data_IF_845057651523
#
_entry.id   IF_845057651523
#
_cell.length_a   1.000
_cell.length_b   1.000
_cell.length_c   1.000
_cell.angle_alpha   90.00
_cell.angle_beta   90.00
_cell.angle_gamma   90.00
#
_symmetry.space_group_name_H-M   'P 1'
#
loop_
_entity.id
_entity.type
_entity.pdbx_description
1 polymer ?
#
# COMPACT_ATOMS: atom_id res chain seq x y z
N UNK A 1 -13.65 -12.26 -17.15
CA UNK A 1 -13.01 -11.42 -16.59
C UNK A 1 -12.25 -10.95 -17.67
N UNK A 2 -11.53 -9.97 -17.83
CA UNK A 2 -10.51 -9.85 -18.86
C UNK A 2 -9.64 -8.85 -17.95
N UNK A 3 -8.46 -8.48 -18.17
CA UNK A 3 -7.04 -7.98 -18.07
C UNK A 3 -6.93 -6.93 -19.48
N UNK A 4 -7.01 -5.20 -19.07
CA UNK A 4 -6.91 -4.37 -20.30
C UNK A 4 -6.45 -3.27 -18.96
N UNK A 5 -5.72 -2.49 -19.92
CA UNK A 5 -5.28 -0.74 -19.66
C UNK A 5 -6.22 0.12 -20.29
N UNK A 6 -7.30 0.81 -19.63
CA UNK A 6 -8.25 1.89 -19.66
C UNK A 6 -7.82 2.94 -19.43
N UNK A 7 -8.13 3.90 -20.48
CA UNK A 7 -7.63 5.33 -20.35
C UNK A 7 -9.18 6.09 -19.79
N UNK A 8 -8.30 7.05 -18.25
CA UNK A 8 -9.26 7.46 -17.53
C UNK A 8 -10.62 8.62 -17.92
N UNK A 9 -10.15 8.72 -19.14
CA UNK A 9 -11.47 9.54 -19.69
C UNK A 9 -12.93 8.48 -20.14
N UNK A 10 -12.75 7.09 -20.21
CA UNK A 10 -13.62 6.29 -20.15
C UNK A 10 -14.20 5.78 -19.12
N UNK A 11 -13.83 5.92 -17.91
CA UNK A 11 -14.30 5.73 -16.61
C UNK A 11 -15.31 6.43 -16.18
N UNK A 12 -16.75 5.60 -15.77
CA UNK A 12 -17.17 6.54 -14.86
C UNK A 12 -17.25 5.72 -13.55
N UNK A 13 -18.48 6.33 -12.33
CA UNK A 13 -18.29 5.76 -10.93
C UNK A 13 -19.64 4.85 -11.66
N UNK A 14 -19.40 3.62 -11.05
CA UNK A 14 -21.08 2.79 -11.10
C UNK A 14 -21.72 3.23 -9.70
N UNK A 15 -22.63 3.47 -9.48
CA UNK A 15 -23.79 3.41 -8.25
C UNK A 15 -23.70 2.42 -7.53
N UNK A 16 -23.01 1.40 -7.95
CA UNK A 16 -23.12 0.00 -7.05
C UNK A 16 -22.10 -0.16 -6.51
N UNK A 17 -21.16 0.98 -6.38
CA UNK A 17 -20.23 1.00 -5.82
C UNK A 17 -20.35 1.28 -4.26
N UNK A 18 -19.74 0.35 -3.35
CA UNK A 18 -20.04 0.30 -2.22
C UNK A 18 -19.49 1.59 -1.02
N UNK A 19 -18.37 2.32 -2.29
CA UNK A 19 -17.90 3.31 -1.40
C UNK A 19 -18.69 4.76 -2.60
N UNK A 20 -19.93 4.64 -3.01
CA UNK A 20 -20.34 5.62 -3.86
C UNK A 20 -20.61 7.03 -2.87
N UNK A 21 -20.08 7.85 -2.62
CA UNK A 21 -20.46 8.72 -2.21
C UNK A 21 -20.58 10.03 -3.35
N UNK A 22 -20.90 11.12 -3.34
CA UNK A 22 -20.67 12.13 -3.76
C UNK A 22 -19.98 13.55 -3.39
N UNK A 23 -19.00 12.94 -2.58
CA UNK A 23 -18.02 13.73 -2.16
C UNK A 23 -16.60 12.87 -2.97
N UNK A 24 -15.76 13.28 -3.04
CA UNK A 24 -14.50 12.93 -3.28
C UNK A 24 -13.79 12.22 -2.60
N UNK A 25 -13.04 11.06 -2.66
CA UNK A 25 -12.52 10.48 -1.34
C UNK A 25 -11.36 10.61 -1.31
N UNK A 26 -10.69 10.83 -0.05
CA UNK A 26 -9.53 11.26 0.98
C UNK A 26 -8.29 10.03 0.08
N UNK A 27 -7.48 11.14 -0.43
CA UNK A 27 -6.06 9.97 -1.20
C UNK A 27 -5.14 10.97 -1.25
N UNK A 28 -4.76 11.76 0.03
CA UNK A 28 -3.30 12.25 0.29
C UNK A 28 -2.67 11.57 0.52
N UNK A 29 -2.46 10.69 1.18
CA UNK A 29 -1.99 9.23 1.60
C UNK A 29 -1.25 8.11 0.35
N UNK A 30 -2.19 8.49 -0.92
CA UNK A 30 -2.60 7.47 -2.22
C UNK A 30 -1.34 8.33 -3.25
N UNK A 31 -2.10 9.58 -3.06
CA UNK A 31 -1.80 10.64 -4.45
C UNK A 31 0.26 10.57 -4.61
N UNK A 32 0.55 11.07 -3.41
CA UNK A 32 1.80 10.68 -3.61
C UNK A 32 2.95 9.31 -4.21
N UNK A 33 1.80 8.10 -4.27
CA UNK A 33 2.57 6.95 -5.00
C UNK A 33 2.24 6.85 -5.98
N UNK A 34 0.95 6.79 -5.96
CA UNK A 34 -0.11 7.16 -7.99
C UNK A 34 0.87 8.04 -8.92
N UNK A 35 1.85 9.24 -7.97
CA UNK A 35 2.37 10.38 -8.87
C UNK A 35 3.65 9.67 -9.95
N UNK A 36 4.51 8.86 -8.34
CA UNK A 36 5.55 8.21 -8.69
C UNK A 36 5.48 6.91 -9.62
N UNK A 37 4.09 5.92 -9.12
CA UNK A 37 4.63 4.89 -9.62
C UNK A 37 3.18 4.42 -10.35
N UNK A 38 2.43 5.71 -10.93
CA UNK A 38 0.65 5.04 -11.41
C UNK A 38 0.27 4.11 -10.32
N UNK A 39 -0.90 3.54 -11.26
CA UNK A 39 -2.36 2.75 -10.60
C UNK A 39 -1.14 1.58 -10.49
N UNK A 40 -0.46 0.53 -9.29
CA UNK A 40 -0.29 -0.44 -9.86
C UNK A 40 -1.03 -1.97 -9.84
N UNK A 41 -1.98 -1.60 -8.57
CA UNK A 41 -2.93 -2.46 -8.48
C UNK A 41 -4.26 -2.37 -8.91
N UNK A 42 -4.66 -3.38 -10.16
CA UNK A 42 -5.72 -3.34 -10.74
C UNK A 42 -7.17 -3.02 -10.71
N UNK A 43 -7.38 -2.01 -11.34
CA UNK A 43 -9.12 -1.42 -10.76
C UNK A 43 -10.25 -2.80 -11.09
N UNK A 44 -11.10 -2.33 -10.50
CA UNK A 44 -12.74 -3.66 -11.34
C UNK A 44 -13.39 -2.70 -12.20
N UNK A 45 -13.73 -3.50 -13.12
CA UNK A 45 -14.52 -2.29 -14.15
C UNK A 45 -15.64 -3.76 -14.81
N UNK A 46 -16.61 -2.44 -14.49
CA UNK A 46 -18.13 -3.59 -15.21
C UNK A 46 -18.27 -2.43 -17.08
N UNK A 47 -18.67 -3.36 -18.10
CA UNK A 47 -19.13 -2.04 -19.17
C UNK A 47 -20.09 -1.72 -18.73
N UNK A 48 -20.22 -0.07 -19.35
CA UNK A 48 -20.90 0.95 -19.06
C UNK A 48 -22.42 0.75 -20.25
N UNK A 49 -23.03 1.69 -19.65
CA UNK A 49 -24.25 2.18 -20.70
C UNK A 49 -24.00 2.31 -22.16
N UNK A 50 -22.71 2.97 -22.15
CA UNK A 50 -22.49 2.92 -23.43
C UNK A 50 -21.29 2.01 -24.20
N UNK A 51 -21.04 1.64 -25.43
CA UNK A 51 -19.69 0.98 -26.11
C UNK A 51 -18.70 1.73 -25.68
N UNK A 52 -17.70 1.24 -25.20
CA UNK A 52 -16.34 1.51 -24.69
C UNK A 52 -16.45 2.46 -23.62
N UNK A 53 -17.39 2.49 -22.82
CA UNK A 53 -17.51 2.95 -21.45
C UNK A 53 -17.19 2.18 -20.68
N UNK A 54 -16.65 2.27 -19.04
CA UNK A 54 -16.94 1.26 -18.07
C UNK A 54 -17.31 2.09 -16.62
N UNK A 55 -17.76 1.05 -16.32
CA UNK A 55 -17.78 1.78 -14.54
C UNK A 55 -17.50 1.05 -13.44
N UNK A 56 -16.45 1.90 -12.68
CA UNK A 56 -15.87 1.47 -11.06
C UNK A 56 -16.90 1.08 -10.60
N UNK A 57 -16.80 -0.87 -10.37
CA UNK A 57 -17.33 -1.33 -8.96
C UNK A 57 -16.19 -1.53 -7.97
N UNK A 58 -14.78 -1.34 -8.11
CA UNK A 58 -14.22 -1.30 -7.19
C UNK A 58 -12.83 -0.30 -7.69
N UNK A 59 -12.09 0.17 -6.37
CA UNK A 59 -10.87 0.96 -6.75
C UNK A 59 -11.37 2.69 -6.56
N UNK A 60 -12.00 2.90 -6.11
CA UNK A 60 -12.77 4.17 -6.68
C UNK A 60 -11.42 5.35 -6.12
N UNK A 61 -10.74 5.07 -5.15
CA UNK A 61 -10.00 6.17 -4.60
C UNK A 61 -8.60 6.17 -5.88
N UNK A 62 -8.40 4.47 -6.35
CA UNK A 62 -7.29 5.01 -7.23
C UNK A 62 -7.30 5.79 -8.48
N UNK A 63 -8.67 5.46 -8.96
CA UNK A 63 -8.50 6.54 -9.80
C UNK A 63 -8.95 7.65 -9.37
N UNK A 64 -9.80 8.07 -8.66
CA UNK A 64 -9.63 9.33 -8.72
C UNK A 64 -8.02 9.98 -7.89
N UNK A 65 -7.44 9.18 -7.40
CA UNK A 65 -5.97 9.80 -7.36
C UNK A 65 -5.05 9.87 -8.99
N UNK A 66 -5.54 9.02 -9.73
CA UNK A 66 -4.61 9.14 -11.33
C UNK A 66 -5.27 10.07 -11.79
N UNK A 67 -6.75 10.45 -11.70
CA UNK A 67 -7.45 11.82 -12.31
C UNK A 67 -7.05 12.84 -11.66
N UNK A 68 -7.01 13.36 -10.57
CA UNK A 68 -5.57 14.37 -9.78
C UNK A 68 -4.68 14.20 -10.22
N UNK A 69 -3.97 13.38 -10.12
CA UNK A 69 -2.01 12.90 -10.84
C UNK A 69 -2.28 13.36 -12.24
N UNK A 70 -2.88 13.45 -13.48
CA UNK A 70 -3.29 13.68 -14.60
C UNK A 70 -3.39 14.95 -14.87
N UNK A 71 -4.02 15.79 -13.85
CA UNK A 71 -4.22 17.14 -14.22
C UNK A 71 -3.37 17.89 -13.64
N UNK A 72 -2.54 17.31 -13.10
CA UNK A 72 -1.24 18.39 -12.65
C UNK A 72 -0.26 18.58 -13.96
N UNK A 73 0.07 20.19 -13.90
CA UNK A 73 1.10 20.08 -14.78
C UNK A 73 2.52 19.64 -15.00
N UNK A 74 2.67 19.08 -16.56
CA UNK A 74 3.53 18.05 -16.69
C UNK A 74 3.66 16.69 -15.42
N UNK A 75 2.37 16.61 -15.86
CA UNK A 75 2.02 15.01 -15.68
C UNK A 75 2.60 14.25 -16.74
N UNK A 76 2.66 13.11 -16.71
CA UNK A 76 3.29 11.77 -17.52
C UNK A 76 2.14 11.23 -17.84
N UNK A 77 1.79 11.72 -19.45
CA UNK A 77 1.03 10.53 -20.09
C UNK A 77 0.48 9.28 -20.05
N UNK A 78 1.23 7.98 -19.38
CA UNK A 78 1.07 7.07 -19.04
C UNK A 78 0.26 7.26 -17.80
N UNK A 79 0.37 7.85 -17.06
CA UNK A 79 -1.06 7.73 -15.93
C UNK A 79 -2.35 8.41 -16.23
N UNK A 80 -2.32 9.09 -17.35
CA UNK A 80 -3.97 8.44 -18.72
C UNK A 80 -4.35 7.46 -18.48
N UNK A 81 -3.76 6.24 -18.75
CA UNK A 81 -4.51 4.84 -18.33
C UNK A 81 -4.00 4.17 -17.25
N UNK A 82 -5.02 3.15 -17.08
CA UNK A 82 -5.15 2.30 -15.29
C UNK A 82 -5.08 0.81 -15.75
N UNK A 83 -4.41 -0.08 -15.41
CA UNK A 83 -4.37 -1.61 -15.28
C UNK A 83 -6.24 -1.49 -14.56
N UNK A 84 -6.67 -2.40 -15.36
CA UNK A 84 -8.34 -2.44 -15.24
C UNK A 84 -8.46 -4.47 -15.12
N UNK A 85 -9.24 -4.71 -14.42
CA UNK A 85 -10.16 -6.10 -14.65
C UNK A 85 -10.97 -5.72 -15.00
N UNK A 86 -11.54 -6.30 -16.59
CA UNK A 86 -13.12 -5.88 -16.60
C UNK A 86 -13.76 -7.10 -16.58
N UNK A 87 -14.98 -6.81 -16.07
CA UNK A 87 -16.01 -8.41 -15.58
C UNK A 87 -16.61 -8.54 -16.85
N UNK A 88 -17.77 -9.57 -17.41
CA UNK A 88 -17.91 -9.81 -18.46
C UNK A 88 -19.62 -9.25 -17.77
N UNK A 89 -20.63 -8.70 -19.05
CA UNK A 89 -21.69 -8.38 -18.94
C UNK A 89 -22.81 -9.24 -18.31
N UNK A 90 -23.50 -8.42 -17.53
CA UNK A 90 -24.29 -9.14 -16.94
C UNK A 90 -24.64 -9.47 -15.62
N UNK A 91 -24.01 -9.45 -15.02
CA UNK A 91 -23.41 -10.24 -13.22
C UNK A 91 -23.10 -8.56 -12.28
N UNK A 92 -24.58 -8.53 -12.32
CA UNK A 92 -24.37 -7.07 -10.99
C UNK A 92 -24.40 -7.86 -9.63
N UNK A 93 -24.38 -9.11 -9.39
CA UNK A 93 -24.47 -9.59 -7.99
C UNK A 93 -22.90 -10.18 -8.27
N UNK A 94 -22.44 -10.31 -8.96
CA UNK A 94 -20.45 -10.56 -9.21
C UNK A 94 -19.90 -9.10 -8.89
N UNK A 95 -20.09 -8.17 -9.23
CA UNK A 95 -20.00 -7.20 -9.29
C UNK A 95 -19.96 -6.45 -7.74
N UNK A 96 -21.20 -6.87 -7.00
CA UNK A 96 -21.15 -6.37 -5.54
C UNK A 96 -20.39 -7.37 -4.91
N UNK A 97 -20.58 -8.59 -4.91
CA UNK A 97 -19.36 -9.65 -4.60
C UNK A 97 -17.98 -9.03 -4.44
N UNK A 98 -17.91 -9.03 -6.10
CA UNK A 98 -16.22 -8.44 -5.73
C UNK A 98 -15.72 -6.91 -5.25
N UNK A 99 -16.50 -6.22 -5.48
CA UNK A 99 -16.84 -4.82 -4.63
C UNK A 99 -16.89 -5.01 -2.63
N UNK A 100 -17.60 -6.22 -2.25
CA UNK A 100 -17.63 -6.87 -0.98
C UNK A 100 -16.16 -7.41 -0.22
N UNK A 101 -15.67 -7.97 -1.60
CA UNK A 101 -14.51 -9.09 -0.84
C UNK A 101 -13.52 -8.36 -1.18
N UNK A 102 -13.13 -7.41 -2.06
CA UNK A 102 -11.65 -6.40 -1.63
C UNK A 102 -12.15 -5.46 -0.67
N UNK A 103 -13.30 -4.80 -0.50
CA UNK A 103 -13.53 -4.39 0.75
C UNK A 103 -12.80 -4.90 2.39
N UNK A 104 -13.81 -5.85 1.82
CA UNK A 104 -13.19 -7.14 3.33
C UNK A 104 -12.09 -7.94 3.84
N UNK A 105 -11.50 -8.06 2.06
CA UNK A 105 -9.90 -8.43 2.57
C UNK A 105 -9.14 -7.28 2.80
N UNK A 106 -9.18 -6.08 3.06
CA UNK A 106 -8.37 -4.93 3.27
C UNK A 106 -7.90 -5.14 5.03
N UNK A 107 -6.82 -5.36 4.98
CA UNK A 107 -5.89 -5.85 6.27
C UNK A 107 -4.93 -4.76 6.12
N UNK A 108 -4.29 -3.69 6.98
CA UNK A 108 -3.30 -2.77 6.69
C UNK A 108 -2.51 -3.96 7.53
N UNK A 109 -0.98 -3.50 6.95
CA UNK A 109 0.17 -4.50 7.31
C UNK A 109 0.47 -4.15 8.92
N UNK A 110 0.60 -5.10 9.86
CA UNK A 110 0.99 -5.22 11.44
C UNK A 110 1.78 -4.08 11.08
N UNK A 111 2.21 -3.67 12.46
CA UNK A 111 3.09 -2.44 12.84
C UNK A 111 5.33 -3.24 12.72
N UNK A 112 4.79 -4.67 13.03
CA UNK A 112 6.06 -5.03 12.32
C UNK A 112 6.61 -5.16 11.28
N UNK A 113 5.95 -6.22 10.69
CA UNK A 113 5.64 -6.52 9.20
C UNK A 113 6.10 -4.91 8.39
N UNK A 114 5.99 -3.59 8.28
CA UNK A 114 6.11 -2.31 8.32
C UNK A 114 7.63 -1.86 8.90
N UNK A 115 7.55 -1.98 9.59
CA UNK A 115 8.96 -1.96 9.90
C UNK A 115 9.75 -2.91 9.59
N UNK A 116 10.02 -4.44 9.65
CA UNK A 116 10.55 -4.71 8.55
C UNK A 116 11.16 -4.51 6.44
N UNK A 117 9.95 -3.99 6.44
CA UNK A 117 9.84 -3.21 4.98
C UNK A 117 10.57 -2.62 4.66
N UNK A 118 10.25 -1.47 5.79
CA UNK A 118 11.17 -0.21 5.43
C UNK A 118 12.48 -0.74 5.57
N UNK A 119 12.97 -1.44 6.75
CA UNK A 119 14.48 -1.73 7.05
C UNK A 119 14.87 -2.39 5.84
N UNK A 120 14.24 -3.23 5.51
CA UNK A 120 14.84 -3.75 3.66
C UNK A 120 14.76 -2.54 2.48
N UNK A 121 14.32 -1.52 2.39
CA UNK A 121 14.19 -0.84 1.59
C UNK A 121 15.03 0.74 1.71
N UNK A 122 15.47 0.79 3.18
CA UNK A 122 16.79 1.63 3.44
C UNK A 122 17.94 0.48 3.68
N UNK A 123 18.15 -0.35 3.65
CA UNK A 123 19.21 -1.34 3.44
C UNK A 123 19.60 -1.44 1.92
N UNK A 124 18.24 -1.36 0.75
CA UNK A 124 18.90 -1.09 -0.41
C UNK A 124 18.76 0.17 -1.38
N UNK A 125 19.35 0.91 0.06
CA UNK A 125 19.64 2.20 0.12
C UNK A 125 18.75 3.53 -0.54
N UNK A 126 17.44 3.26 0.36
CA UNK A 126 16.57 4.50 -0.07
C UNK A 126 16.75 5.11 1.02
N UNK A 127 16.43 6.86 1.08
CA UNK A 127 16.44 7.86 1.81
C UNK A 127 14.98 7.52 2.79
N UNK A 128 15.21 8.69 3.97
CA UNK A 128 14.00 8.62 4.86
C UNK A 128 12.90 9.59 3.92
N UNK A 129 13.83 10.46 3.24
CA UNK A 129 12.73 11.48 1.83
C UNK A 129 12.25 11.13 0.92
N UNK A 130 12.86 9.86 0.49
CA UNK A 130 12.18 8.57 -0.61
C UNK A 130 11.15 8.11 -0.21
N UNK A 131 11.40 7.79 0.97
CA UNK A 131 9.97 6.89 1.90
C UNK A 131 8.90 7.72 1.93
N UNK A 132 9.36 9.30 2.45
CA UNK A 132 8.57 9.85 2.93
C UNK A 132 7.42 10.10 2.00
N UNK A 133 8.03 11.02 1.01
CA UNK A 133 7.98 11.39 -0.32
C UNK A 133 6.93 9.82 -1.56
N UNK A 134 7.67 8.28 -1.30
CA UNK A 134 6.77 7.44 -1.96
C UNK A 134 6.05 7.19 -1.55
N UNK A 135 5.35 7.00 0.09
CA UNK A 135 4.18 6.32 0.65
C UNK A 135 3.37 7.70 1.32
N UNK A 136 3.68 9.00 1.02
CA UNK A 136 3.22 10.13 1.13
C UNK A 136 3.08 10.15 2.59
N UNK A 137 3.80 9.79 3.75
CA UNK A 137 3.97 9.63 5.23
C UNK A 137 5.08 10.76 5.69
N UNK A 138 4.31 11.40 7.08
CA UNK A 138 5.75 12.60 7.49
C UNK A 138 6.77 11.77 8.01
N UNK A 139 8.09 12.43 7.56
CA UNK A 139 9.20 11.79 7.77
C UNK A 139 9.13 11.48 9.57
N UNK A 140 9.12 12.26 10.33
CA UNK A 140 8.73 11.87 11.32
C UNK A 140 7.92 10.44 11.74
N UNK A 141 6.97 10.01 11.19
CA UNK A 141 6.22 8.81 10.67
C UNK A 141 7.13 7.48 10.53
N UNK A 142 8.24 7.91 9.32
CA UNK A 142 9.08 6.97 8.99
C UNK A 142 10.21 6.52 9.66
N UNK A 143 10.16 7.53 10.61
CA UNK A 143 11.28 7.47 11.56
C UNK A 143 10.80 6.70 12.89
N UNK A 144 9.80 7.22 13.04
CA UNK A 144 9.32 6.20 14.32
C UNK A 144 8.98 5.11 13.99
N UNK A 145 8.30 4.49 12.56
CA UNK A 145 8.48 3.16 12.40
C UNK A 145 9.74 2.43 12.15
N UNK A 146 10.84 3.35 11.81
CA UNK A 146 12.56 2.24 11.99
C UNK A 146 12.81 2.23 13.16
N UNK A 147 12.38 3.21 14.00
CA UNK A 147 12.51 2.94 15.42
C UNK A 147 12.03 1.55 16.24
N UNK A 148 11.28 0.73 15.63
CA UNK A 148 10.39 0.02 16.05
C UNK A 148 11.07 -1.25 16.74
N UNK A 149 12.09 -1.36 16.07
CA UNK A 149 13.39 -2.47 16.08
C UNK A 149 14.18 -2.14 17.31
N UNK A 150 13.88 -0.84 17.90
CA UNK A 150 14.61 -0.44 18.62
C UNK A 150 14.28 -0.69 20.64
N UNK A 151 13.02 -0.97 19.83
CA UNK A 151 11.79 -1.52 21.22
C UNK A 151 12.13 -2.72 21.94
N UNK A 152 13.10 -3.28 22.70
CA UNK A 152 13.80 -4.31 23.70
C UNK A 152 14.00 -5.58 22.44
N UNK A 153 14.97 -6.70 22.44
CA UNK A 153 15.38 -7.87 21.49
C UNK A 153 14.23 -8.71 21.76
N UNK A 154 13.49 -8.66 22.50
CA UNK A 154 12.44 -9.81 22.58
C UNK A 154 11.14 -9.54 21.47
N UNK A 155 11.08 -8.71 21.09
CA UNK A 155 9.99 -8.28 20.01
C UNK A 155 10.65 -8.50 18.53
N UNK A 156 11.73 -8.00 18.05
CA UNK A 156 12.44 -8.33 17.09
C UNK A 156 12.49 -10.17 16.85
N UNK A 157 11.85 -10.62 17.16
CA UNK A 157 11.96 -12.19 16.69
C UNK A 157 10.61 -13.06 16.97
N UNK A 158 10.53 -13.10 15.09
CA UNK A 158 9.63 -14.40 14.79
C UNK A 158 9.86 -15.58 15.85
N UNK A 159 9.62 -15.54 16.91
CA UNK A 159 9.43 -17.13 17.41
C UNK A 159 8.29 -17.71 15.88
N UNK A 160 8.87 -18.58 15.56
CA UNK A 160 8.07 -19.65 14.89
C UNK A 160 7.12 -20.49 15.91
N UNK A 161 6.10 -20.65 16.17
CA UNK A 161 5.02 -21.42 16.58
C UNK A 161 6.04 -22.81 16.96
N UNK A 162 6.52 -22.99 18.41
CA UNK A 162 7.72 -24.14 18.14
C UNK A 162 8.23 -24.29 19.67
N UNK A 163 7.78 -23.93 20.71
CA UNK A 163 8.43 -24.20 21.89
C UNK A 163 8.59 -25.71 22.04
N UNK A 164 9.91 -26.20 21.99
CA UNK A 164 10.22 -27.25 22.24
C UNK A 164 10.99 -26.62 23.67
N UNK A 165 10.54 -27.20 24.62
CA UNK A 165 11.15 -27.22 25.95
C UNK A 165 11.78 -28.45 26.00
N UNK A 166 13.17 -28.25 25.73
CA UNK A 166 14.34 -29.43 25.85
C UNK A 166 14.99 -28.97 26.91
N UNK A 167 15.06 -30.01 27.81
CA UNK A 167 15.80 -29.56 29.46
C UNK A 167 17.46 -29.93 28.99
N UNK A 168 18.25 -29.30 29.50
CA UNK A 168 19.59 -29.23 29.16
C UNK A 168 20.78 -28.15 29.21
N UNK A 169 21.46 -28.29 30.69
CA UNK A 169 22.36 -27.70 30.73
C UNK A 169 23.26 -27.36 29.63
N UNK A 170 23.73 -25.52 29.36
CA UNK A 170 24.60 -25.23 29.99
C UNK A 170 24.55 -23.79 28.83
N UNK A 171 25.52 -22.80 29.47
CA UNK A 171 25.22 -20.91 28.76
C UNK A 171 25.93 -21.37 27.36
N UNK A 172 24.56 -20.82 26.42
CA UNK A 172 24.83 -20.33 24.85
C UNK A 172 24.08 -19.38 25.03
N UNK A 173 24.75 -18.18 25.12
CA UNK A 173 24.44 -17.19 24.67
C UNK A 173 23.80 -16.76 23.26
N UNK A 174 22.97 -17.14 22.36
CA UNK A 174 22.62 -16.97 21.49
C UNK A 174 23.11 -15.21 20.75
N UNK A 175 23.96 -15.18 20.54
CA UNK A 175 24.60 -14.44 19.89
C UNK A 175 24.45 -14.26 18.23
N UNK A 176 23.20 -14.35 18.07
CA UNK A 176 23.24 -14.14 16.50
C UNK A 176 22.17 -12.76 16.18
N UNK A 177 22.76 -11.76 15.50
CA UNK A 177 22.38 -10.81 14.51
C UNK A 177 22.12 -8.91 15.42
N UNK A 178 22.98 -8.91 16.30
CA UNK A 178 23.09 -7.20 16.51
C UNK A 178 24.08 -6.78 16.10
N UNK A 179 25.22 -7.45 15.59
CA UNK A 179 26.26 -6.72 15.38
C UNK A 179 26.01 -5.07 13.86
N UNK A 180 25.34 -5.54 13.47
CA UNK A 180 25.34 -4.46 12.05
C UNK A 180 24.20 -3.26 12.18
N UNK A 181 23.52 -2.89 13.32
CA UNK A 181 23.04 -2.07 14.07
C UNK A 181 23.43 -0.87 14.90
N UNK A 182 24.50 -0.56 14.56
CA UNK A 182 25.43 0.61 15.16
C UNK A 182 25.03 2.16 14.58
N UNK A 183 24.55 2.20 13.14
CA UNK A 183 24.37 2.84 12.38
C UNK A 183 22.45 3.50 12.53
N UNK A 184 21.77 2.72 13.26
CA UNK A 184 20.45 3.09 13.88
C UNK A 184 20.62 3.47 15.56
N UNK A 185 21.72 3.80 16.58
CA UNK A 185 22.28 4.38 17.28
C UNK A 185 22.14 5.76 16.61
N UNK A 186 21.04 6.48 16.76
CA UNK A 186 20.34 7.96 16.30
C UNK A 186 21.21 8.74 17.89
N UNK A 187 21.91 9.28 17.94
CA UNK A 187 22.76 9.91 19.24
C UNK A 187 21.28 10.75 19.78
N UNK A 188 21.60 10.49 21.16
CA UNK A 188 21.03 11.17 22.26
C UNK A 188 20.30 12.05 22.34
N UNK A 189 19.63 13.16 21.58
CA UNK A 189 20.00 14.27 21.37
C UNK A 189 18.69 14.95 20.43
N UNK A 190 17.74 14.63 21.31
CA UNK A 190 16.11 15.52 21.05
C UNK A 190 15.89 15.49 22.45
N UNK A 191 16.35 16.52 23.08
CA UNK A 191 15.48 17.24 24.15
C UNK A 191 14.15 17.54 23.85
N UNK A 192 12.97 16.91 24.06
CA UNK A 192 11.50 17.68 24.24
C UNK A 192 11.56 18.99 24.18
#
# INVERSE_FOLDING_TARGET
MKLDFIDLCNIDVCVMNMRHSRRDPDVSDLLPTVRKRGVIVPVILRPGSEEGRFEIVAGRRRVHAARLACQEEGADPELARLPAAIMEAGDDAAALEASLIENLARLDPDEVSRWESFVRLVKQGRTLEDLSSTFGLPELTVRRILALGNLLPRIGGSTPLGCRTGNGSNGGTCALVVENISWLRYPSAISL
#
